data_IF_265681832904
#
_entry.id   IF_265681832904
#
_cell.length_a   1.000
_cell.length_b   1.000
_cell.length_c   1.000
_cell.angle_alpha   90.00
_cell.angle_beta   90.00
_cell.angle_gamma   90.00
#
_symmetry.space_group_name_H-M   'P 1'
#
loop_
_entity.id
_entity.type
_entity.pdbx_description
1 polymer ?
#
# COMPACT_ATOMS: atom_id res chain seq x y z
N UNK A 1 -11.31 -49.61 44.59
CA UNK A 1 -10.26 -48.96 43.65
C UNK A 1 -11.34 -48.32 42.01
N UNK A 2 -11.63 -47.67 42.06
CA UNK A 2 -12.74 -47.02 41.07
C UNK A 2 -12.00 -45.78 40.02
N UNK A 3 -11.66 -45.92 39.17
CA UNK A 3 -10.75 -45.18 38.59
C UNK A 3 -11.93 -43.51 37.91
N UNK A 4 -10.90 -42.57 38.10
CA UNK A 4 -12.08 -41.61 37.37
C UNK A 4 -12.06 -41.40 36.15
N UNK A 5 -13.29 -41.23 35.63
CA UNK A 5 -14.15 -40.89 34.62
C UNK A 5 -13.25 -39.96 33.64
N UNK A 6 -12.35 -39.70 32.87
CA UNK A 6 -12.06 -38.32 32.04
C UNK A 6 -13.56 -38.01 31.17
N UNK A 7 -14.30 -36.96 31.66
CA UNK A 7 -15.18 -36.53 31.05
C UNK A 7 -14.40 -35.64 29.89
N UNK A 8 -15.03 -35.79 28.93
CA UNK A 8 -14.34 -35.17 26.74
C UNK A 8 -14.96 -33.68 27.14
N UNK A 9 -14.15 -32.75 26.80
CA UNK A 9 -14.52 -31.59 26.93
C UNK A 9 -16.37 -31.10 26.25
N UNK A 10 -16.93 -30.60 26.50
CA UNK A 10 -17.82 -30.53 25.96
C UNK A 10 -17.57 -28.71 25.25
N UNK A 11 -17.31 -28.81 23.76
CA UNK A 11 -17.60 -27.61 23.15
C UNK A 11 -18.81 -26.99 23.10
N UNK A 12 -18.96 -25.61 23.68
CA UNK A 12 -19.98 -24.66 23.45
C UNK A 12 -20.41 -24.27 22.26
N UNK A 13 -21.62 -24.11 22.07
CA UNK A 13 -22.16 -23.69 21.15
C UNK A 13 -21.25 -22.41 20.01
N UNK A 14 -20.85 -21.58 21.18
CA UNK A 14 -20.41 -20.47 20.74
C UNK A 14 -19.99 -20.06 19.36
N UNK A 15 -19.03 -20.95 18.87
CA UNK A 15 -18.24 -20.87 17.41
C UNK A 15 -18.99 -20.76 16.57
N UNK A 16 -21.34 -21.00 16.60
CA UNK A 16 -21.60 -20.77 15.23
C UNK A 16 -22.40 -19.41 15.14
N UNK A 17 -22.23 -18.61 16.97
CA UNK A 17 -22.00 -16.98 16.45
C UNK A 17 -21.05 -16.39 16.43
N UNK A 18 -19.62 -16.83 16.91
CA UNK A 18 -18.27 -16.25 16.41
C UNK A 18 -18.79 -16.49 14.73
N UNK A 19 -18.75 -17.56 14.04
CA UNK A 19 -19.00 -17.38 12.66
C UNK A 19 -19.58 -16.64 12.00
N UNK A 20 -20.98 -16.64 12.21
CA UNK A 20 -21.80 -15.68 12.20
C UNK A 20 -21.57 -14.44 12.03
N UNK A 21 -20.62 -14.09 13.43
CA UNK A 21 -20.13 -12.56 13.51
C UNK A 21 -19.48 -12.10 12.25
N UNK A 22 -18.35 -13.39 11.86
CA UNK A 22 -17.00 -13.14 11.15
C UNK A 22 -17.55 -13.29 9.66
N UNK A 23 -18.77 -13.90 9.56
CA UNK A 23 -19.37 -13.67 8.02
C UNK A 23 -20.37 -12.37 7.99
N UNK A 24 -20.90 -12.05 9.02
CA UNK A 24 -21.18 -10.92 8.69
C UNK A 24 -20.15 -9.30 9.14
N UNK A 25 -19.34 -9.90 9.50
CA UNK A 25 -17.93 -8.72 9.71
C UNK A 25 -17.30 -9.11 7.89
N UNK A 26 -16.94 -9.71 7.54
CA UNK A 26 -16.59 -10.15 6.11
C UNK A 26 -17.62 -10.02 4.70
N UNK A 27 -18.47 -9.77 5.06
CA UNK A 27 -19.53 -8.99 4.24
C UNK A 27 -19.53 -7.43 4.33
N UNK A 28 -19.59 -6.75 5.34
CA UNK A 28 -19.73 -5.57 5.61
C UNK A 28 -18.80 -4.95 5.48
N UNK A 29 -17.37 -5.70 6.10
CA UNK A 29 -16.29 -4.88 5.19
C UNK A 29 -16.12 -4.98 3.56
N UNK A 30 -16.55 -6.17 2.78
CA UNK A 30 -16.69 -6.59 1.73
C UNK A 30 -17.91 -5.41 1.01
N UNK A 31 -18.37 -5.08 1.69
CA UNK A 31 -19.53 -4.42 0.75
C UNK A 31 -19.09 -2.57 1.44
N UNK A 32 -18.66 -2.20 2.56
CA UNK A 32 -17.61 -1.03 2.13
C UNK A 32 -16.41 -0.77 1.62
N UNK A 33 -15.96 -2.03 1.08
CA UNK A 33 -15.16 -1.63 -0.18
C UNK A 33 -14.89 -2.44 -1.46
N UNK A 34 -16.36 -2.34 -1.47
CA UNK A 34 -16.94 -3.29 -3.04
C UNK A 34 -16.24 -2.02 -3.98
N UNK A 35 -16.25 -0.94 -3.71
CA UNK A 35 -15.81 0.07 -4.73
C UNK A 35 -14.30 0.00 -5.10
N UNK A 36 -13.66 0.01 -4.53
CA UNK A 36 -12.08 -0.39 -4.06
C UNK A 36 -11.95 -1.50 -4.89
N UNK A 37 -13.09 -2.84 -4.63
CA UNK A 37 -12.64 -3.94 -4.70
C UNK A 37 -12.88 -3.52 -6.85
N UNK A 38 -13.76 -3.35 -6.69
CA UNK A 38 -14.56 -2.95 -8.37
C UNK A 38 -13.69 -1.72 -9.61
N UNK A 39 -12.72 -0.66 -8.56
CA UNK A 39 -11.58 -0.40 -9.51
C UNK A 39 -10.52 -0.96 -9.55
N UNK A 40 -10.00 -2.21 -8.73
CA UNK A 40 -9.08 -3.32 -8.87
C UNK A 40 -9.50 -4.27 -9.92
N UNK A 41 -10.44 -4.70 -9.71
CA UNK A 41 -10.84 -5.51 -10.92
C UNK A 41 -10.74 -4.82 -12.35
N UNK A 42 -11.00 -3.49 -12.58
CA UNK A 42 -11.50 -3.06 -13.65
C UNK A 42 -9.82 -2.18 -14.21
N UNK A 43 -8.70 -2.07 -13.35
CA UNK A 43 -7.83 -1.87 -13.54
C UNK A 43 -6.96 -2.80 -14.16
N UNK A 44 -6.82 -3.94 -13.29
CA UNK A 44 -6.22 -5.54 -13.78
C UNK A 44 -6.63 -5.81 -15.17
N UNK A 45 -8.41 -5.56 -15.52
CA UNK A 45 -8.86 -6.09 -16.73
C UNK A 45 -8.06 -5.20 -17.92
N UNK A 46 -8.08 -3.87 -17.54
CA UNK A 46 -7.78 -2.67 -18.27
C UNK A 46 -6.35 -2.40 -18.97
N UNK A 47 -5.69 -2.85 -18.31
CA UNK A 47 -4.08 -2.48 -18.29
C UNK A 47 -3.19 -3.15 -18.25
N UNK A 48 -2.59 -3.55 -19.67
CA UNK A 48 -1.65 -4.90 -19.73
C UNK A 48 -0.44 -5.07 -19.16
N UNK A 49 0.01 -3.86 -18.37
CA UNK A 49 0.76 -4.21 -17.23
C UNK A 49 0.64 -4.95 -16.04
N UNK A 50 -1.02 -5.46 -15.63
CA UNK A 50 -1.81 -6.21 -14.59
C UNK A 50 -2.11 -7.05 -14.91
N UNK A 51 -2.48 -7.98 -16.59
CA UNK A 51 -3.10 -9.30 -16.58
C UNK A 51 -2.89 -10.42 -15.76
N UNK A 52 -1.46 -10.22 -15.25
CA UNK A 52 -1.62 -11.93 -14.87
C UNK A 52 -1.78 -11.75 -13.24
N UNK A 53 -2.31 -10.36 -12.72
CA UNK A 53 -2.76 -9.89 -11.30
C UNK A 53 -4.06 -10.58 -11.07
N UNK A 54 -4.52 -11.32 -11.67
CA UNK A 54 -6.13 -12.33 -11.15
C UNK A 54 -5.47 -13.88 -10.60
N UNK A 55 -4.28 -14.18 -10.95
CA UNK A 55 -3.30 -15.19 -10.52
C UNK A 55 -2.60 -14.81 -8.93
N UNK A 56 -1.99 -14.08 -8.53
CA UNK A 56 -1.22 -13.71 -7.78
C UNK A 56 -1.95 -13.77 -6.70
N UNK A 57 -3.03 -13.10 -6.15
CA UNK A 57 -4.00 -13.33 -5.19
C UNK A 57 -4.09 -14.72 -5.01
N UNK A 58 -5.08 -15.88 -5.66
CA UNK A 58 -5.34 -17.00 -5.59
C UNK A 58 -4.05 -17.74 -5.04
N UNK A 59 -2.86 -17.62 -5.84
CA UNK A 59 -1.59 -18.21 -5.51
C UNK A 59 -1.42 -18.01 -4.12
N UNK A 60 -1.45 -16.78 -3.41
CA UNK A 60 -1.15 -16.00 -2.06
C UNK A 60 -1.69 -16.78 -1.44
N UNK A 61 -3.46 -17.09 -1.26
CA UNK A 61 -4.11 -17.61 -0.72
C UNK A 61 -3.95 -19.32 -0.41
N UNK A 62 -3.61 -19.78 -1.48
CA UNK A 62 -3.39 -20.98 -1.62
C UNK A 62 -1.78 -21.39 -0.93
N UNK A 63 -1.25 -20.72 -0.38
CA UNK A 63 0.14 -20.84 0.26
C UNK A 63 -0.35 -20.63 1.55
N UNK A 64 -0.87 -19.49 1.63
CA UNK A 64 -1.24 -19.57 3.45
C UNK A 64 -2.37 -20.02 4.09
N UNK A 65 -3.38 -21.16 2.90
CA UNK A 65 -4.20 -22.05 3.75
C UNK A 65 -3.67 -22.92 3.36
N UNK A 66 -2.80 -23.48 2.55
CA UNK A 66 -2.39 -25.19 2.40
C UNK A 66 -1.05 -25.72 3.49
N UNK A 67 -0.12 -24.32 3.74
CA UNK A 67 0.42 -24.69 4.90
C UNK A 67 -0.13 -25.27 6.33
N UNK A 68 -0.33 -24.45 6.98
CA UNK A 68 -1.63 -24.78 8.18
C UNK A 68 -1.92 -26.00 7.88
N UNK A 69 -2.68 -26.31 7.16
CA UNK A 69 -3.59 -27.78 6.44
C UNK A 69 -2.51 -28.56 6.17
N UNK A 70 -1.68 -28.53 5.53
CA UNK A 70 -0.53 -29.68 5.00
C UNK A 70 0.65 -30.35 6.14
N UNK A 71 0.82 -29.06 6.78
CA UNK A 71 2.01 -28.93 7.69
C UNK A 71 2.14 -28.62 8.69
N UNK A 72 0.77 -28.26 9.35
CA UNK A 72 0.31 -28.05 10.85
C UNK A 72 0.45 -26.49 10.98
N UNK A 73 0.06 -26.43 11.91
CA UNK A 73 0.16 -25.03 12.83
C UNK A 73 1.24 -24.95 13.84
N UNK A 74 2.53 -25.72 14.23
CA UNK A 74 3.34 -24.93 14.28
C UNK A 74 4.74 -24.83 13.21
N UNK A 75 4.44 -25.03 12.10
CA UNK A 75 5.24 -25.00 10.70
C UNK A 75 5.00 -23.38 10.43
N UNK A 76 3.38 -23.54 10.41
CA UNK A 76 2.98 -22.43 9.88
C UNK A 76 3.48 -20.72 10.68
N UNK A 77 3.59 -21.45 11.89
CA UNK A 77 4.12 -19.74 12.41
C UNK A 77 5.29 -19.54 12.50
N UNK A 78 6.13 -20.44 12.37
CA UNK A 78 7.84 -20.42 11.79
C UNK A 78 7.85 -19.68 10.60
N UNK A 79 6.93 -20.00 9.47
CA UNK A 79 6.68 -19.54 8.22
C UNK A 79 5.78 -18.48 8.21
N UNK A 80 5.42 -17.82 9.16
CA UNK A 80 4.67 -16.33 9.07
C UNK A 80 5.24 -15.47 8.75
N UNK A 81 5.92 -14.97 9.10
CA UNK A 81 6.51 -13.94 8.42
C UNK A 81 6.85 -14.27 6.15
N UNK A 82 7.69 -14.91 5.96
CA UNK A 82 7.32 -15.33 4.18
C UNK A 82 6.03 -15.83 3.94
N UNK A 83 5.25 -16.13 4.62
CA UNK A 83 3.39 -16.31 4.38
C UNK A 83 2.94 -14.67 4.11
N UNK A 84 3.29 -14.19 5.35
CA UNK A 84 2.31 -13.09 4.84
C UNK A 84 3.27 -12.09 4.02
N UNK A 85 4.50 -12.11 3.55
CA UNK A 85 5.36 -11.27 2.47
C UNK A 85 4.87 -12.08 1.28
N UNK A 86 4.60 -12.78 1.02
CA UNK A 86 3.93 -13.48 -0.32
C UNK A 86 2.91 -12.68 -1.14
N UNK A 87 1.94 -11.63 0.32
CA UNK A 87 0.81 -10.53 -0.21
C UNK A 87 1.90 -10.05 -0.75
N UNK A 88 2.72 -9.01 -0.61
CA UNK A 88 3.36 -7.82 -1.17
C UNK A 88 3.41 -8.21 -2.74
N UNK A 89 3.61 -9.18 -2.99
CA UNK A 89 3.29 -9.70 -4.69
C UNK A 89 1.90 -9.71 -5.43
N UNK A 90 1.08 -9.40 -4.55
CA UNK A 90 0.04 -8.64 -4.96
C UNK A 90 -0.26 -7.45 -5.54
N UNK A 91 -0.59 -7.29 -6.67
CA UNK A 91 -0.19 -5.67 -7.09
C UNK A 91 -1.74 -5.06 -6.59
N UNK A 92 -2.02 -4.35 -5.28
CA UNK A 92 -2.64 -3.18 -4.36
C UNK A 92 -1.99 -1.96 -4.61
N UNK A 93 -2.63 -0.79 -4.24
CA UNK A 93 -2.23 0.39 -4.06
C UNK A 93 -3.11 1.61 -4.98
N UNK A 94 -3.04 1.27 -6.34
CA UNK A 94 -3.86 2.41 -7.13
C UNK A 94 -5.09 3.50 -6.70
N UNK A 95 -5.69 2.20 -5.82
CA UNK A 95 -6.90 3.29 -5.26
C UNK A 95 -6.37 4.70 -4.18
N UNK A 96 -4.64 4.82 -4.12
CA UNK A 96 -4.56 5.23 -3.18
C UNK A 96 -3.86 6.73 -4.13
N UNK A 97 -3.38 6.26 -5.83
CA UNK A 97 -3.17 7.40 -6.17
C UNK A 97 -3.10 8.80 -6.37
N UNK A 98 -4.67 8.52 -6.50
CA UNK A 98 -5.32 10.27 -6.52
C UNK A 98 -4.67 10.84 -4.85
N UNK A 99 -5.19 9.93 -4.18
CA UNK A 99 -4.86 11.04 -2.57
C UNK A 99 -3.00 11.20 -2.12
N UNK A 100 -2.54 10.16 -2.97
CA UNK A 100 -1.04 11.03 -2.96
C UNK A 100 -0.89 11.96 -3.85
N UNK A 101 -1.05 11.73 -5.36
CA UNK A 101 -1.56 13.18 -6.21
C UNK A 101 -1.78 14.55 -5.38
N UNK A 102 -2.74 14.25 -4.69
CA UNK A 102 -3.63 15.33 -3.90
C UNK A 102 -2.71 16.05 -3.20
N UNK A 103 -1.72 15.15 -2.34
CA UNK A 103 -0.76 15.37 -1.28
C UNK A 103 0.25 16.16 -1.72
N UNK A 104 0.68 15.34 -2.89
CA UNK A 104 1.84 15.94 -3.85
C UNK A 104 1.71 17.47 -4.38
N UNK A 105 0.56 17.55 -4.83
CA UNK A 105 0.08 19.17 -5.12
C UNK A 105 0.18 20.13 -4.08
N UNK A 106 -0.38 19.72 -3.34
CA UNK A 106 -0.93 20.50 -2.51
C UNK A 106 0.57 21.33 -2.01
N UNK A 107 1.24 19.66 -1.29
CA UNK A 107 2.98 20.23 -0.78
C UNK A 107 3.58 21.02 -1.74
N UNK A 108 3.71 20.97 -3.29
CA UNK A 108 4.44 21.72 -4.16
C UNK A 108 3.73 22.96 -4.35
N UNK A 109 2.45 23.48 -4.40
CA UNK A 109 2.12 24.72 -3.74
C UNK A 109 2.65 25.69 -2.79
N UNK A 110 2.55 25.12 -1.56
CA UNK A 110 2.97 25.57 -0.37
C UNK A 110 4.68 25.96 -0.67
N UNK A 111 5.54 24.96 -1.11
CA UNK A 111 6.69 25.08 -0.69
C UNK A 111 7.34 26.20 -2.23
N UNK A 112 5.96 26.18 -3.36
CA UNK A 112 6.43 27.01 -4.24
C UNK A 112 6.31 28.34 -3.60
N UNK A 113 5.09 28.87 -2.96
CA UNK A 113 4.59 29.95 -1.93
C UNK A 113 5.81 29.91 -0.83
N UNK A 114 6.20 29.16 -0.15
CA UNK A 114 6.89 29.36 0.70
C UNK A 114 8.61 30.17 -0.05
N UNK A 115 8.72 29.89 -1.10
CA UNK A 115 9.42 29.98 -1.79
C UNK A 115 9.78 31.46 -2.42
N UNK A 116 7.96 32.06 -2.70
CA UNK A 116 7.91 33.44 -3.07
C UNK A 116 7.22 33.73 -4.23
N UNK A 117 6.68 32.67 -4.26
CA UNK A 117 6.73 32.44 -6.17
C UNK A 117 4.81 32.60 -6.31
N UNK A 118 3.67 33.40 -6.79
CA UNK A 118 2.95 33.49 -6.78
C UNK A 118 1.81 32.17 -7.62
N UNK A 119 1.11 31.45 -7.24
CA UNK A 119 0.83 30.10 -7.17
C UNK A 119 -0.80 30.05 -7.02
N UNK A 120 -1.46 29.98 -8.52
CA UNK A 120 -3.11 29.24 -8.44
C UNK A 120 -3.17 28.17 -8.60
N UNK A 121 -3.48 27.28 -7.77
CA UNK A 121 -4.22 25.99 -7.99
C UNK A 121 -5.35 25.52 -7.98
N UNK A 122 -5.92 24.88 -9.11
CA UNK A 122 -6.98 24.36 -9.50
C UNK A 122 -6.92 22.85 -9.42
N UNK A 123 -7.67 22.24 -7.91
CA UNK A 123 -7.60 20.93 -8.07
C UNK A 123 -6.21 19.80 -8.55
N UNK A 124 -5.21 19.18 -9.03
CA UNK A 124 -4.28 18.88 -9.17
C UNK A 124 -3.14 19.84 -10.30
N UNK A 125 -4.07 20.84 -10.69
CA UNK A 125 -3.73 21.33 -11.81
C UNK A 125 -3.33 23.02 -11.22
N UNK A 126 -2.30 23.39 -11.19
CA UNK A 126 -1.43 24.78 -10.48
C UNK A 126 -0.74 25.75 -11.79
N UNK A 127 -0.93 27.27 -11.48
CA UNK A 127 -0.51 27.83 -12.34
C UNK A 127 0.79 29.00 -11.90
N UNK A 128 1.90 28.99 -12.42
CA UNK A 128 2.92 30.01 -11.72
C UNK A 128 3.75 31.09 -13.08
N UNK A 129 4.33 32.01 -12.55
CA UNK A 129 4.30 33.06 -13.89
C UNK A 129 5.00 32.27 -15.23
N UNK A 130 5.81 31.57 -14.91
CA UNK A 130 6.49 30.73 -15.74
C UNK A 130 5.67 29.93 -16.53
N UNK A 131 4.78 29.37 -15.98
CA UNK A 131 3.77 28.60 -17.26
C UNK A 131 2.77 27.47 -16.14
N UNK A 132 2.65 26.45 -16.93
CA UNK A 132 1.00 26.10 -16.19
C UNK A 132 1.87 24.60 -15.98
N UNK A 133 1.65 24.07 -14.48
CA UNK A 133 1.96 22.31 -14.10
C UNK A 133 0.98 21.94 -13.55
N UNK A 134 0.61 20.44 -13.47
CA UNK A 134 -0.08 19.30 -13.28
C UNK A 134 0.54 18.13 -12.79
N UNK A 135 0.24 17.56 -11.32
CA UNK A 135 0.22 16.63 -10.93
C UNK A 135 -0.57 15.31 -11.71
N UNK A 136 0.34 14.80 -12.75
CA UNK A 136 -0.56 13.72 -13.42
C UNK A 136 0.18 11.95 -12.54
N UNK A 137 -0.35 11.15 -12.98
CA UNK A 137 -0.37 9.73 -12.14
C UNK A 137 1.10 9.33 -12.25
N UNK A 138 2.04 9.48 -12.82
CA UNK A 138 3.46 9.37 -12.62
C UNK A 138 4.11 10.20 -11.61
N UNK A 139 3.65 11.00 -11.15
CA UNK A 139 3.70 11.97 -10.05
C UNK A 139 3.40 11.54 -8.40
N UNK A 140 2.06 10.33 -8.47
CA UNK A 140 1.90 10.11 -7.09
C UNK A 140 3.00 9.37 -6.34
N UNK A 141 4.32 8.64 -6.65
CA UNK A 141 4.86 8.11 -6.04
C UNK A 141 4.83 6.91 -5.74
N UNK A 142 3.92 6.37 -5.97
CA UNK A 142 3.04 5.24 -5.57
C UNK A 142 3.83 4.08 -5.67
N UNK A 143 4.45 3.62 -6.79
CA UNK A 143 5.23 2.69 -7.03
C UNK A 143 6.92 2.32 -6.04
N UNK A 144 7.83 3.52 -5.72
CA UNK A 144 8.17 3.80 -4.88
C UNK A 144 8.23 3.74 -3.90
N UNK A 145 6.94 3.83 -3.11
CA UNK A 145 6.49 3.99 -1.84
C UNK A 145 6.27 2.06 -1.31
N UNK A 146 5.70 1.72 -2.61
CA UNK A 146 5.66 0.04 -1.93
C UNK A 146 7.21 -0.57 -2.16
N UNK A 147 7.65 -0.34 -3.06
CA UNK A 147 8.95 -0.91 -3.13
C UNK A 147 9.14 -1.00 -1.75
N UNK A 148 9.62 0.48 -1.73
CA UNK A 148 10.43 1.16 -0.07
C UNK A 148 9.67 0.41 1.01
N UNK A 149 8.25 0.16 0.73
CA UNK A 149 7.87 -0.93 2.37
C UNK A 149 8.50 -1.90 1.90
N UNK A 150 8.20 -2.72 0.91
CA UNK A 150 8.77 -4.06 0.81
C UNK A 150 9.43 -4.54 0.83
N UNK A 151 10.98 -3.60 0.67
CA UNK A 151 12.08 -3.83 0.82
C UNK A 151 12.45 -3.26 2.67
N UNK A 152 11.81 -2.43 2.85
CA UNK A 152 11.88 -1.91 4.56
C UNK A 152 11.46 -3.07 5.50
N UNK A 153 10.08 -3.59 4.77
CA UNK A 153 9.76 -4.69 5.81
C UNK A 153 10.34 -6.12 5.42
N UNK A 154 11.24 -6.17 4.56
CA UNK A 154 12.33 -7.50 4.73
C UNK A 154 13.21 -7.02 5.61
N UNK A 155 14.28 -5.88 5.41
CA UNK A 155 14.82 -5.64 5.82
C UNK A 155 15.03 -5.58 7.85
N UNK A 156 13.74 -5.18 8.01
CA UNK A 156 13.19 -4.97 9.33
C UNK A 156 12.98 -6.58 10.01
N UNK A 157 12.24 -7.26 9.43
CA UNK A 157 12.52 -8.37 9.60
C UNK A 157 13.71 -9.10 10.47
N UNK A 158 14.25 -9.23 8.65
CA UNK A 158 16.03 -9.86 8.87
C UNK A 158 17.04 -8.87 9.69
N UNK A 159 16.88 -7.89 10.03
CA UNK A 159 18.12 -7.04 10.87
C UNK A 159 17.45 -7.01 12.34
N UNK A 160 16.34 -7.06 12.96
CA UNK A 160 15.94 -6.77 13.83
C UNK A 160 15.22 -7.81 14.54
N UNK A 161 15.96 -7.74 16.11
CA UNK A 161 14.50 -8.60 16.80
C UNK A 161 13.71 -7.75 17.79
N UNK A 162 13.70 -6.26 18.03
CA UNK A 162 12.79 -6.26 18.80
C UNK A 162 11.30 -5.70 17.49
N UNK A 163 10.17 -6.01 17.66
CA UNK A 163 8.97 -5.59 17.32
C UNK A 163 9.03 -4.39 17.01
N UNK A 164 9.16 -3.52 18.01
CA UNK A 164 8.89 -1.80 18.04
C UNK A 164 9.93 -1.57 17.05
N UNK A 165 11.09 -1.90 16.95
CA UNK A 165 12.06 -1.50 15.88
C UNK A 165 11.86 -1.75 14.48
N UNK A 166 11.09 -2.88 14.21
CA UNK A 166 10.73 -3.60 13.28
C UNK A 166 9.87 -2.22 12.54
N UNK A 167 8.71 -1.86 13.47
CA UNK A 167 7.66 -1.31 13.07
C UNK A 167 7.96 0.28 13.24
N UNK A 168 9.03 0.81 13.45
CA UNK A 168 9.70 1.89 13.76
C UNK A 168 10.65 2.19 12.21
N UNK A 169 10.91 1.02 11.72
CA UNK A 169 11.75 1.17 10.35
C UNK A 169 10.66 0.96 9.39
N UNK A 170 9.83 0.27 9.76
CA UNK A 170 8.77 0.43 8.65
C UNK A 170 7.89 1.16 8.34
N UNK A 171 7.63 2.19 9.32
CA UNK A 171 6.90 3.48 9.30
C UNK A 171 8.08 4.74 8.61
N UNK A 172 9.69 4.59 8.74
CA UNK A 172 10.06 4.91 8.18
C UNK A 172 10.23 4.63 6.80
N UNK A 173 10.02 3.51 6.49
CA UNK A 173 10.35 2.92 5.13
C UNK A 173 8.77 3.37 4.10
N UNK A 174 7.70 3.85 4.94
CA UNK A 174 6.59 4.88 4.02
C UNK A 174 6.95 6.04 4.12
N UNK A 175 7.22 6.89 5.31
CA UNK A 175 7.67 8.13 5.11
C UNK A 175 8.54 9.07 4.15
N UNK A 176 10.06 8.26 4.27
CA UNK A 176 11.03 8.71 3.75
C UNK A 176 10.78 8.87 1.92
N UNK A 177 10.19 8.25 1.57
CA UNK A 177 9.70 7.78 0.12
C UNK A 177 8.29 8.97 -0.68
N UNK A 178 7.52 9.18 0.43
CA UNK A 178 6.67 10.08 0.26
C UNK A 178 7.05 11.87 0.37
N UNK A 179 7.92 11.59 1.56
CA UNK A 179 8.72 13.24 1.50
C UNK A 179 10.33 13.40 0.18
N UNK A 180 10.62 12.23 -0.20
CA UNK A 180 11.51 12.30 -1.16
C UNK A 180 10.44 12.51 -2.63
N UNK A 181 9.46 11.95 -2.85
CA UNK A 181 8.60 12.27 -3.78
C UNK A 181 7.79 13.61 -3.70
N UNK A 182 7.66 14.36 -2.99
CA UNK A 182 7.29 16.09 -2.68
C UNK A 182 8.28 16.25 -2.97
N UNK A 183 9.76 16.07 -2.72
CA UNK A 183 10.89 17.14 -3.07
C UNK A 183 11.08 17.13 -4.83
N UNK A 184 10.80 15.77 -4.93
CA UNK A 184 11.03 15.37 -6.32
C UNK A 184 9.94 16.60 -7.08
N UNK A 185 8.48 16.38 -6.90
CA UNK A 185 7.94 16.92 -7.30
C UNK A 185 7.97 18.88 -7.85
N UNK A 186 8.38 19.02 -6.09
CA UNK A 186 8.58 20.44 -6.26
C UNK A 186 10.24 20.81 -7.33
N UNK A 187 11.20 19.82 -7.18
CA UNK A 187 12.73 20.09 -7.62
C UNK A 187 12.28 20.29 -9.25
N UNK A 188 11.26 19.91 -9.68
CA UNK A 188 11.16 19.85 -11.54
C UNK A 188 10.47 20.94 -11.94
N UNK A 189 9.36 21.65 -10.79
CA UNK A 189 9.04 22.63 -11.29
C UNK A 189 9.52 23.53 -10.87
N UNK A 190 10.69 23.88 -9.79
CA UNK A 190 11.48 25.25 -9.69
C UNK A 190 12.59 25.02 -10.58
N UNK A 191 13.31 23.62 -11.38
CA UNK A 191 13.83 23.43 -12.70
C UNK A 191 13.78 24.32 -13.97
N UNK A 192 11.84 23.89 -13.75
CA UNK A 192 11.87 24.66 -15.00
C UNK A 192 10.62 26.32 -15.47
N UNK A 193 10.96 26.22 -13.58
CA UNK A 193 10.69 28.11 -13.72
C UNK A 193 11.72 28.80 -13.97
N UNK A 194 13.08 27.98 -13.19
CA UNK A 194 14.10 28.84 -13.00
C UNK A 194 15.39 28.86 -14.57
N UNK A 195 14.97 27.90 -15.53
CA UNK A 195 15.23 27.44 -16.77
C UNK A 195 14.45 28.56 -17.71
N UNK A 196 13.54 28.98 -17.30
CA UNK A 196 12.86 30.00 -18.27
C UNK A 196 12.16 28.78 -19.26
N UNK A 197 11.50 27.45 -18.93
CA UNK A 197 11.35 26.28 -19.46
C UNK A 197 12.10 25.84 -20.75
N UNK A 198 13.42 26.19 -20.73
CA UNK A 198 14.26 25.43 -21.77
C UNK A 198 14.83 24.34 -21.01
N UNK A 199 14.49 23.76 -19.88
CA UNK A 199 14.75 22.21 -19.81
C UNK A 199 13.77 21.25 -19.25
N UNK A 200 12.81 21.81 -18.97
CA UNK A 200 11.31 20.86 -18.82
C UNK A 200 10.46 20.40 -19.90
N UNK A 201 11.07 20.56 -21.33
CA UNK A 201 10.68 19.81 -22.50
C UNK A 201 11.25 18.53 -22.80
N UNK A 202 12.45 18.12 -22.10
CA UNK A 202 12.88 16.90 -22.39
C UNK A 202 12.76 15.71 -21.59
N UNK A 203 12.24 16.31 -20.71
CA UNK A 203 11.68 15.51 -18.97
C UNK A 203 10.66 14.46 -19.23
N UNK A 204 9.82 14.14 -20.09
CA UNK A 204 8.46 13.40 -20.61
C UNK A 204 9.56 11.69 -20.22
#
# INVERSE_FOLDING_TARGET
MNAPTMQAPTLSPGWKRALLALVALWLVTGWQYRDTVLAMTTIWDTRETFTHAWVVPPIAFLFVLAVPTLLGWPVARVLAFPLGFIFFCVPVGEFLSPTLMTWTANFTVVALRASGIPVYQEGLQFVIPSGRWSVIEACSGIRYLIASIMVGTLFAYLNYNSLRRRFIFVGISIVVPLVANWLRAYMIVMLGHLSGNQLAVGAD
#
